data_IF_814496581001
#
_entry.id   IF_814496581001
#
_cell.length_a   1.000
_cell.length_b   1.000
_cell.length_c   1.000
_cell.angle_alpha   90.00
_cell.angle_beta   90.00
_cell.angle_gamma   90.00
#
_symmetry.space_group_name_H-M   'P 1'
#
loop_
_entity.id
_entity.type
_entity.pdbx_description
1 polymer ?
#
# COMPACT_ATOMS: atom_id res chain seq x y z
N UNK A 1 -38.76 -33.46 -33.76
CA UNK A 1 -39.58 -32.22 -33.09
C UNK A 1 -39.51 -32.41 -31.83
N UNK A 2 -38.55 -31.72 -31.23
CA UNK A 2 -38.33 -32.00 -29.44
C UNK A 2 -36.96 -32.00 -29.15
N UNK A 3 -36.56 -29.93 -29.66
CA UNK A 3 -34.94 -29.77 -28.82
C UNK A 3 -35.65 -29.27 -27.73
N UNK A 4 -35.47 -30.10 -27.10
CA UNK A 4 -35.01 -29.94 -25.33
C UNK A 4 -33.97 -28.96 -24.83
N UNK A 5 -34.38 -27.68 -25.02
CA UNK A 5 -33.21 -26.38 -24.55
C UNK A 5 -32.69 -26.49 -23.04
N UNK A 6 -31.45 -26.64 -23.10
CA UNK A 6 -30.92 -27.19 -22.10
C UNK A 6 -30.40 -25.81 -21.12
N UNK A 7 -31.32 -25.95 -19.89
CA UNK A 7 -30.98 -24.91 -18.56
C UNK A 7 -29.85 -24.30 -18.00
N UNK A 8 -28.98 -23.89 -19.09
CA UNK A 8 -27.77 -23.46 -19.22
C UNK A 8 -27.07 -22.21 -19.82
N UNK A 9 -28.58 -21.45 -19.70
CA UNK A 9 -28.23 -19.36 -19.73
C UNK A 9 -28.96 -18.68 -18.83
N UNK A 10 -28.94 -19.29 -17.61
CA UNK A 10 -29.53 -17.96 -17.31
C UNK A 10 -28.74 -17.97 -15.58
N UNK A 11 -27.74 -17.70 -15.56
CA UNK A 11 -27.07 -17.88 -14.12
C UNK A 11 -25.79 -16.31 -14.79
N UNK A 12 -26.75 -15.46 -15.06
CA UNK A 12 -26.09 -13.73 -15.48
C UNK A 12 -27.19 -13.01 -14.66
N UNK A 13 -28.17 -13.16 -13.94
CA UNK A 13 -29.06 -12.46 -13.51
C UNK A 13 -28.72 -12.25 -11.84
N UNK A 14 -28.17 -13.06 -11.29
CA UNK A 14 -27.69 -13.06 -10.08
C UNK A 14 -26.42 -12.54 -8.95
N UNK A 15 -25.60 -12.22 -9.90
CA UNK A 15 -24.72 -11.20 -9.68
C UNK A 15 -24.50 -10.00 -9.33
N UNK A 16 -25.64 -9.17 -9.83
CA UNK A 16 -26.01 -7.80 -10.36
C UNK A 16 -26.61 -7.71 -8.45
N UNK A 17 -28.05 -8.67 -8.31
CA UNK A 17 -28.35 -8.30 -7.25
C UNK A 17 -27.18 -8.69 -5.53
N UNK A 18 -26.47 -10.33 -5.87
CA UNK A 18 -26.01 -9.87 -4.91
C UNK A 18 -24.51 -8.76 -4.51
N UNK A 19 -24.11 -7.77 -5.76
CA UNK A 19 -23.19 -6.61 -5.79
C UNK A 19 -24.41 -5.51 -5.26
N UNK A 20 -25.63 -5.68 -5.35
CA UNK A 20 -26.22 -4.54 -4.91
C UNK A 20 -26.88 -4.88 -3.44
N UNK A 21 -26.45 -5.83 -3.09
CA UNK A 21 -26.63 -5.93 -1.18
C UNK A 21 -25.97 -5.58 -0.51
N UNK A 22 -24.76 -5.00 -1.27
CA UNK A 22 -23.66 -5.01 -0.82
C UNK A 22 -22.93 -3.20 -0.74
N UNK A 23 -23.86 -2.77 -1.61
CA UNK A 23 -23.69 -1.11 -2.15
C UNK A 23 -25.30 -0.68 -1.56
N UNK A 24 -24.99 0.89 -0.76
CA UNK A 24 -26.32 1.74 -0.91
C UNK A 24 -26.40 2.50 -2.58
N UNK A 25 -27.79 2.30 -2.59
CA UNK A 25 -28.05 3.24 -4.05
C UNK A 25 -27.50 4.57 -3.96
N UNK A 26 -26.89 5.07 -5.19
CA UNK A 26 -26.29 5.97 -4.88
C UNK A 26 -26.65 7.40 -4.87
N UNK A 27 -26.92 7.57 -4.19
CA UNK A 27 -28.48 8.93 -3.96
C UNK A 27 -27.30 10.39 -4.57
N UNK A 28 -26.58 10.46 -5.56
CA UNK A 28 -25.61 11.68 -5.94
C UNK A 28 -26.09 11.22 -7.44
N UNK A 29 -26.32 12.57 -8.26
CA UNK A 29 -26.77 12.56 -9.86
C UNK A 29 -24.81 12.40 -10.20
N UNK A 30 -24.77 12.05 -11.80
CA UNK A 30 -23.78 11.97 -12.71
C UNK A 30 -23.38 13.57 -12.70
N UNK A 31 -22.14 13.41 -12.83
CA UNK A 31 -21.60 14.63 -13.16
C UNK A 31 -22.01 16.00 -13.69
N UNK A 32 -22.29 15.35 -15.24
CA UNK A 32 -23.03 16.21 -15.87
C UNK A 32 -24.56 16.87 -15.84
N UNK A 33 -25.22 16.04 -14.80
CA UNK A 33 -26.20 15.83 -14.65
C UNK A 33 -26.54 17.07 -13.19
N UNK A 34 -25.16 17.47 -12.19
CA UNK A 34 -25.01 18.22 -11.60
C UNK A 34 -24.26 19.38 -11.96
N UNK A 35 -23.87 19.54 -12.81
CA UNK A 35 -23.19 20.90 -13.47
C UNK A 35 -24.71 21.81 -14.34
N UNK A 36 -25.99 20.72 -14.51
CA UNK A 36 -27.13 21.23 -15.58
C UNK A 36 -27.82 21.75 -14.79
N UNK A 37 -27.64 22.55 -14.03
CA UNK A 37 -29.12 23.57 -13.29
C UNK A 37 -29.56 24.06 -14.34
N UNK A 38 -30.70 24.42 -14.35
CA UNK A 38 -32.05 24.36 -15.48
C UNK A 38 -31.54 26.09 -16.11
N UNK A 39 -30.96 26.34 -17.00
CA UNK A 39 -31.58 27.73 -17.81
C UNK A 39 -32.80 27.64 -18.67
N UNK A 40 -34.02 27.84 -17.56
CA UNK A 40 -35.03 28.31 -17.60
C UNK A 40 -35.25 29.72 -16.83
N UNK A 41 -34.85 30.77 -17.65
CA UNK A 41 -35.59 31.98 -17.81
C UNK A 41 -34.72 32.94 -18.58
N UNK A 42 -35.42 33.60 -19.80
CA UNK A 42 -35.01 34.28 -20.76
C UNK A 42 -33.98 35.36 -20.52
N UNK A 43 -33.19 35.64 -21.49
CA UNK A 43 -31.91 36.75 -22.10
C UNK A 43 -32.08 38.05 -21.07
N UNK A 44 -31.84 38.38 -19.92
CA UNK A 44 -31.50 39.64 -19.27
C UNK A 44 -30.12 39.24 -18.73
N UNK A 45 -29.20 39.78 -18.72
CA UNK A 45 -27.76 40.48 -18.26
C UNK A 45 -27.88 39.95 -16.29
N UNK A 46 -27.48 38.27 -16.56
CA UNK A 46 -27.04 37.85 -15.32
C UNK A 46 -25.57 37.33 -15.55
N UNK A 47 -24.48 37.58 -14.69
CA UNK A 47 -23.13 37.03 -14.85
C UNK A 47 -23.14 35.43 -14.80
N UNK A 48 -22.51 34.54 -15.03
CA UNK A 48 -22.25 33.07 -15.15
C UNK A 48 -22.42 33.11 -13.93
N UNK A 49 -23.26 32.06 -13.47
CA UNK A 49 -23.41 31.90 -11.89
C UNK A 49 -21.80 30.93 -11.83
N UNK A 50 -21.39 31.01 -10.67
CA UNK A 50 -19.98 30.97 -9.75
C UNK A 50 -20.07 29.65 -9.48
N UNK A 51 -19.02 28.73 -9.37
CA UNK A 51 -19.07 27.22 -8.97
C UNK A 51 -19.64 27.34 -7.39
N UNK A 52 -19.46 28.01 -6.89
CA UNK A 52 -20.33 27.93 -5.36
C UNK A 52 -21.70 28.57 -5.34
N UNK A 53 -22.50 29.38 -6.32
CA UNK A 53 -23.78 29.39 -6.06
C UNK A 53 -24.31 28.03 -6.80
N UNK A 54 -23.39 27.46 -8.09
CA UNK A 54 -23.99 26.12 -8.01
C UNK A 54 -23.69 24.76 -7.43
N UNK A 55 -23.51 25.37 -6.05
CA UNK A 55 -22.97 23.78 -5.10
C UNK A 55 -21.74 23.00 -5.42
N UNK A 56 -21.15 23.14 -6.53
CA UNK A 56 -20.34 22.70 -7.15
C UNK A 56 -18.89 22.68 -5.93
N UNK A 57 -18.07 21.60 -5.84
CA UNK A 57 -17.08 21.19 -5.01
C UNK A 57 -16.02 21.69 -5.58
N UNK A 58 -16.08 22.01 -6.66
CA UNK A 58 -14.75 22.73 -7.71
C UNK A 58 -15.00 23.62 -8.45
N UNK A 59 -13.77 24.40 -8.25
CA UNK A 59 -13.67 25.47 -9.69
C UNK A 59 -13.16 25.01 -11.09
N UNK A 60 -13.42 25.58 -11.53
CA UNK A 60 -13.17 25.76 -13.50
C UNK A 60 -11.94 24.70 -13.37
N UNK A 61 -10.48 25.45 -12.40
CA UNK A 61 -9.17 24.88 -12.80
C UNK A 61 -9.04 23.45 -11.79
N UNK A 62 -10.05 22.61 -11.30
CA UNK A 62 -10.16 21.51 -10.56
C UNK A 62 -9.74 21.81 -9.46
N UNK A 63 -9.44 22.95 -8.56
CA UNK A 63 -9.05 22.95 -7.45
C UNK A 63 -10.74 23.11 -6.55
N UNK A 64 -10.59 22.04 -5.32
CA UNK A 64 -11.55 22.12 -4.07
C UNK A 64 -12.24 23.64 -3.78
N UNK A 65 -13.60 24.10 -4.11
CA UNK A 65 -13.45 25.29 -3.50
C UNK A 65 -13.56 25.46 -2.06
N UNK A 66 -13.45 26.72 -1.24
CA UNK A 66 -12.94 26.88 -0.13
C UNK A 66 -13.84 26.49 0.92
N UNK A 67 -15.16 26.59 0.49
CA UNK A 67 -16.65 25.65 1.60
C UNK A 67 -16.35 24.65 1.49
N UNK A 68 -16.28 23.20 0.57
CA UNK A 68 -16.04 22.47 0.58
C UNK A 68 -15.01 22.07 1.30
N UNK A 69 -13.53 22.74 1.33
CA UNK A 69 -12.53 22.72 2.11
C UNK A 69 -12.85 22.76 3.56
N UNK A 70 -13.39 23.73 3.92
CA UNK A 70 -13.37 23.86 5.16
C UNK A 70 -14.47 22.59 5.95
N UNK A 71 -15.27 22.35 5.06
CA UNK A 71 -16.18 20.98 5.33
C UNK A 71 -15.73 20.01 6.11
N UNK A 72 -14.84 19.61 5.01
CA UNK A 72 -13.29 18.28 4.80
C UNK A 72 -12.73 18.10 6.63
N UNK A 73 -11.91 19.88 6.03
CA UNK A 73 -11.43 19.90 7.25
C UNK A 73 -11.95 20.00 8.99
N UNK A 74 -13.60 20.37 8.79
CA UNK A 74 -14.15 20.08 10.33
C UNK A 74 -14.28 18.53 10.67
N UNK A 75 -14.96 18.21 9.41
CA UNK A 75 -15.06 16.51 9.30
C UNK A 75 -13.86 15.97 10.17
N UNK A 76 -12.75 15.81 9.25
CA UNK A 76 -11.70 15.37 9.11
C UNK A 76 -11.01 15.67 10.67
N UNK A 77 -11.25 16.83 11.84
CA UNK A 77 -11.10 17.51 13.07
C UNK A 77 -11.77 16.58 13.92
N UNK A 78 -13.04 15.81 13.97
CA UNK A 78 -13.97 15.70 14.30
C UNK A 78 -13.82 13.75 14.21
N UNK A 79 -13.83 13.08 13.01
CA UNK A 79 -13.64 12.25 13.40
C UNK A 79 -12.24 11.80 13.83
N UNK A 80 -11.18 12.23 13.40
CA UNK A 80 -9.34 12.29 14.98
C UNK A 80 -9.36 12.32 16.01
N UNK A 81 -10.82 13.36 16.28
CA UNK A 81 -11.07 13.11 18.42
C UNK A 81 -11.78 11.77 18.33
N UNK A 82 -12.89 11.14 17.64
CA UNK A 82 -13.11 10.01 17.42
C UNK A 82 -12.63 8.80 17.79
N UNK A 83 -11.62 8.54 16.96
CA UNK A 83 -10.35 7.51 16.66
C UNK A 83 -9.74 7.63 17.46
N UNK A 84 -9.42 9.05 17.82
CA UNK A 84 -8.38 9.01 19.70
C UNK A 84 -8.86 8.58 20.90
N UNK A 85 -10.09 8.68 21.09
CA UNK A 85 -11.04 8.01 21.91
C UNK A 85 -10.89 6.31 21.57
N UNK A 86 -11.39 5.92 20.05
CA UNK A 86 -11.26 4.36 20.25
C UNK A 86 -10.43 4.29 20.34
N UNK A 87 -9.03 4.69 20.05
CA UNK A 87 -7.64 4.07 20.12
C UNK A 87 -7.27 3.50 22.01
N UNK A 88 -7.75 4.25 22.49
CA UNK A 88 -7.72 3.82 24.17
C UNK A 88 -7.94 1.92 24.47
N UNK A 89 -9.02 1.78 23.71
CA UNK A 89 -9.32 0.50 23.71
C UNK A 89 -8.84 -0.58 22.87
N UNK A 90 -8.03 0.13 22.05
CA UNK A 90 -7.55 -0.68 20.92
C UNK A 90 -6.32 -2.20 21.14
N UNK A 91 -6.02 -3.02 20.40
CA UNK A 91 -5.01 -3.86 20.74
C UNK A 91 -3.46 -3.41 21.01
N UNK A 92 -2.72 -3.01 22.69
CA UNK A 92 -1.86 -2.70 22.60
C UNK A 92 -0.31 -3.39 21.93
N UNK A 93 -0.51 -4.97 21.56
CA UNK A 93 0.23 -5.60 20.79
C UNK A 93 0.15 -5.03 19.30
N UNK A 94 -0.68 -4.84 18.80
CA UNK A 94 -0.58 -4.84 17.01
C UNK A 94 -0.34 -3.56 16.47
N UNK A 95 1.73 -3.81 16.07
CA UNK A 95 2.14 -2.70 15.45
C UNK A 95 2.00 -2.44 13.93
N UNK A 96 1.39 -3.96 13.22
CA UNK A 96 1.27 -3.15 12.01
C UNK A 96 0.85 -1.83 11.39
N UNK A 97 0.96 -1.63 9.99
CA UNK A 97 0.35 -0.48 9.68
C UNK A 97 -1.01 -1.08 8.94
N UNK A 98 -1.37 -2.13 8.71
CA UNK A 98 -2.55 -2.54 8.45
C UNK A 98 -4.03 -2.18 9.36
N UNK A 99 -3.46 -2.72 10.00
CA UNK A 99 -4.91 -2.69 11.50
C UNK A 99 -4.39 -1.87 12.69
N UNK A 100 -2.76 -1.60 12.85
CA UNK A 100 -2.22 -1.44 13.94
C UNK A 100 -1.60 -0.26 14.36
N UNK A 101 -1.01 -0.13 15.35
CA UNK A 101 0.11 1.57 15.59
C UNK A 101 0.17 2.06 14.60
N UNK A 102 1.25 1.25 13.64
CA UNK A 102 1.75 2.19 12.58
C UNK A 102 1.13 2.49 11.38
N UNK A 103 0.28 2.24 11.34
CA UNK A 103 -0.65 2.84 10.76
C UNK A 103 -1.67 4.84 10.77
N UNK A 104 -1.83 4.59 12.27
CA UNK A 104 -2.40 5.72 12.92
C UNK A 104 -0.96 6.15 12.88
N UNK A 105 0.24 6.04 13.24
CA UNK A 105 1.25 6.73 13.04
C UNK A 105 1.52 7.51 11.73
N UNK A 106 1.52 6.54 10.67
CA UNK A 106 1.45 6.85 9.07
C UNK A 106 -0.03 8.25 8.87
N UNK A 107 -0.74 8.11 9.62
CA UNK A 107 -2.06 8.58 9.22
C UNK A 107 -1.58 10.18 9.68
N UNK A 108 -0.72 10.29 11.00
CA UNK A 108 -0.38 11.52 11.24
C UNK A 108 0.64 12.24 10.47
N UNK A 109 1.59 11.49 9.77
CA UNK A 109 3.06 11.59 9.01
C UNK A 109 1.86 12.40 7.93
N UNK A 110 1.09 11.56 7.83
CA UNK A 110 0.22 12.21 6.17
C UNK A 110 -0.38 13.55 6.64
N UNK A 111 -1.38 13.71 7.86
CA UNK A 111 -1.66 15.20 8.23
C UNK A 111 -0.58 15.93 8.14
N UNK A 112 0.82 15.66 8.83
CA UNK A 112 1.78 16.42 8.84
C UNK A 112 1.94 17.56 7.25
N UNK A 113 1.83 16.35 6.32
CA UNK A 113 2.73 16.66 5.01
C UNK A 113 1.70 17.69 4.56
N UNK A 114 0.22 17.24 4.64
CA UNK A 114 -0.59 18.38 4.29
C UNK A 114 -0.76 19.31 4.96
N UNK A 115 -0.56 19.80 6.25
CA UNK A 115 -0.75 20.72 6.98
C UNK A 115 -0.18 21.26 7.23
N UNK A 116 1.51 21.16 7.40
CA UNK A 116 2.72 21.37 7.89
C UNK A 116 2.01 21.65 9.40
N UNK A 117 1.59 21.13 10.13
CA UNK A 117 1.39 21.25 11.77
C UNK A 117 2.40 20.15 12.23
N UNK A 118 3.01 20.85 12.98
CA UNK A 118 4.66 20.04 13.53
C UNK A 118 4.09 19.38 14.69
N UNK A 119 2.46 19.53 15.39
CA UNK A 119 1.89 18.76 16.34
C UNK A 119 1.33 17.26 16.04
N UNK A 120 0.77 16.85 14.37
CA UNK A 120 0.62 15.90 13.85
C UNK A 120 2.16 15.26 13.63
N UNK A 121 3.68 15.42 13.44
CA UNK A 121 4.57 15.20 13.38
C UNK A 121 4.82 14.51 14.40
N UNK A 122 5.21 15.04 15.70
CA UNK A 122 5.09 14.74 16.79
C UNK A 122 4.59 13.87 17.56
N UNK A 123 2.69 13.50 17.17
CA UNK A 123 2.03 12.73 17.73
C UNK A 123 2.68 11.70 16.71
N UNK A 124 2.81 11.67 15.34
CA UNK A 124 3.44 10.38 14.57
C UNK A 124 4.62 10.01 15.42
N UNK A 125 5.29 10.97 15.91
CA UNK A 125 6.83 10.05 16.53
C UNK A 125 5.99 9.05 17.97
N UNK A 126 4.88 9.44 18.67
CA UNK A 126 4.82 8.55 19.60
C UNK A 126 4.28 7.75 19.41
N UNK A 127 3.86 7.56 18.65
CA UNK A 127 3.12 6.02 18.11
C UNK A 127 4.29 4.97 17.55
N UNK A 128 5.55 5.53 16.97
CA UNK A 128 6.52 5.42 16.06
C UNK A 128 7.30 4.80 17.21
N UNK A 129 7.51 5.22 18.31
CA UNK A 129 8.35 5.31 19.52
C UNK A 129 7.58 3.49 20.33
N UNK A 130 6.64 4.01 20.34
CA UNK A 130 5.54 2.58 20.49
C UNK A 130 5.85 1.26 19.79
N UNK A 131 5.79 1.37 18.84
CA UNK A 131 5.84 0.48 17.36
C UNK A 131 6.97 0.02 17.02
N UNK A 132 7.83 0.75 17.73
CA UNK A 132 9.53 0.04 17.57
C UNK A 132 10.03 -0.57 18.31
N UNK A 133 9.69 -0.35 19.76
CA UNK A 133 9.25 -1.45 20.67
C UNK A 133 8.85 -2.72 20.74
N UNK A 134 8.00 -2.61 19.78
CA UNK A 134 7.22 -4.13 19.85
C UNK A 134 7.71 -5.28 18.44
N UNK A 135 9.12 -5.36 18.02
CA UNK A 135 8.99 -5.46 16.98
C UNK A 135 9.50 -7.19 17.21
N UNK A 136 8.97 -7.56 16.10
CA UNK A 136 8.31 -9.67 16.66
C UNK A 136 9.22 -10.14 15.42
N UNK A 137 9.69 -9.80 14.49
CA UNK A 137 10.52 -10.56 13.10
C UNK A 137 9.60 -11.82 12.82
N UNK A 138 8.39 -11.73 12.93
CA UNK A 138 7.78 -13.23 12.22
C UNK A 138 7.23 -12.75 10.81
N UNK A 139 7.04 -10.87 10.13
CA UNK A 139 6.52 -10.70 9.25
C UNK A 139 7.69 -9.61 8.65
N UNK A 140 7.65 -9.34 7.46
CA UNK A 140 8.85 -8.38 6.97
C UNK A 140 8.29 -7.54 6.15
N UNK A 141 6.79 -7.29 5.74
CA UNK A 141 6.05 -6.40 4.80
C UNK A 141 5.41 -5.36 5.64
N UNK A 142 5.66 -4.10 4.71
CA UNK A 142 5.24 -2.94 5.25
C UNK A 142 3.74 -3.08 5.81
N UNK A 143 2.90 -3.28 5.18
CA UNK A 143 1.50 -3.68 5.49
C UNK A 143 1.14 -4.41 7.24
N UNK A 144 1.71 -5.40 6.97
CA UNK A 144 1.55 -6.66 7.89
C UNK A 144 3.05 -6.83 8.96
N UNK A 145 3.53 -6.41 8.85
CA UNK A 145 5.24 -6.96 9.44
C UNK A 145 6.10 -6.05 9.86
N UNK A 146 7.90 -5.86 10.15
CA UNK A 146 8.33 -5.24 10.99
C UNK A 146 9.21 -3.75 9.96
N UNK A 147 8.89 -4.49 8.84
CA UNK A 147 9.59 -3.26 7.86
C UNK A 147 8.62 -1.89 7.74
N UNK A 148 6.71 -2.19 7.92
CA UNK A 148 6.09 -0.72 8.50
C UNK A 148 7.11 0.00 9.58
N UNK A 149 6.73 -0.56 10.82
CA UNK A 149 7.51 0.37 11.80
C UNK A 149 8.29 1.11 11.09
N UNK A 150 9.34 0.22 11.14
CA UNK A 150 10.95 0.82 10.59
C UNK A 150 10.91 1.63 9.23
N UNK A 151 10.26 1.40 8.33
CA UNK A 151 10.07 2.82 6.98
C UNK A 151 9.10 3.77 7.52
N UNK A 152 8.32 3.75 8.34
CA UNK A 152 7.54 4.86 8.56
C UNK A 152 8.35 5.63 9.90
N UNK A 153 9.19 4.99 10.77
CA UNK A 153 10.16 5.59 11.95
C UNK A 153 11.01 6.37 10.66
N UNK A 154 11.82 5.52 10.15
CA UNK A 154 12.76 6.32 9.45
C UNK A 154 13.06 7.76 8.84
N UNK A 155 11.49 7.70 8.54
CA UNK A 155 10.95 8.74 7.72
C UNK A 155 10.36 9.79 8.80
N UNK A 156 9.61 9.43 9.75
CA UNK A 156 9.56 10.62 10.45
C UNK A 156 10.49 11.28 11.35
N UNK A 157 11.86 10.21 11.83
CA UNK A 157 13.03 10.93 12.63
C UNK A 157 13.73 11.54 11.30
N UNK A 158 13.64 11.09 10.20
CA UNK A 158 14.41 11.75 9.42
C UNK A 158 13.82 13.56 9.01
N UNK A 159 12.51 13.78 9.17
CA UNK A 159 11.44 14.27 8.73
C UNK A 159 11.79 15.53 10.28
N UNK A 160 12.34 14.86 11.80
CA UNK A 160 12.61 16.16 12.83
C UNK A 160 14.25 15.62 12.90
N UNK A 161 14.93 15.44 11.81
CA UNK A 161 16.52 15.68 11.95
C UNK A 161 17.05 15.21 12.88
N UNK A 162 16.31 13.40 13.23
CA UNK A 162 17.28 13.18 14.20
C UNK A 162 17.91 11.64 13.44
N UNK A 163 19.05 12.29 12.18
CA UNK A 163 19.74 11.23 11.89
C UNK A 163 20.29 9.95 12.16
N UNK A 164 20.48 10.19 13.16
CA UNK A 164 21.16 8.75 14.13
C UNK A 164 20.03 7.58 13.83
N UNK A 165 19.13 7.95 15.08
CA UNK A 165 17.78 7.38 14.54
C UNK A 165 17.26 6.76 13.59
N UNK A 166 16.53 7.57 12.17
CA UNK A 166 16.82 7.39 11.14
C UNK A 166 17.70 5.98 10.38
N UNK A 167 19.00 6.63 10.22
CA UNK A 167 19.61 5.56 10.06
C UNK A 167 19.69 4.16 10.73
N UNK A 168 19.63 4.05 11.95
CA UNK A 168 19.17 2.87 12.61
C UNK A 168 17.99 2.00 11.97
N UNK A 169 16.86 2.81 12.25
CA UNK A 169 16.04 2.45 11.15
C UNK A 169 15.93 1.39 10.01
N UNK A 170 16.57 2.04 8.90
CA UNK A 170 17.02 1.95 7.50
C UNK A 170 17.74 0.19 7.71
N UNK A 171 18.76 0.71 8.55
CA UNK A 171 19.62 -0.62 9.18
C UNK A 171 19.53 -1.54 8.94
N UNK A 172 18.08 -1.74 9.95
CA UNK A 172 17.06 -2.54 10.46
C UNK A 172 16.05 -3.32 9.35
N UNK A 173 15.89 -2.52 8.78
CA UNK A 173 14.66 -2.27 7.17
C UNK A 173 15.63 -3.21 6.44
N UNK A 174 17.14 -3.04 5.72
CA UNK A 174 17.87 -3.64 4.97
C UNK A 174 18.14 -5.15 6.08
N UNK A 175 18.63 -5.41 7.62
CA UNK A 175 18.50 -6.66 7.71
C UNK A 175 17.62 -7.17 7.58
N UNK A 176 15.94 -7.35 7.31
CA UNK A 176 15.05 -7.93 7.23
C UNK A 176 15.94 -8.64 5.66
N UNK A 177 16.29 -8.00 5.06
CA UNK A 177 16.03 -8.10 3.48
C UNK A 177 17.22 -9.84 3.30
N UNK A 178 17.71 -11.06 4.13
CA UNK A 178 18.11 -11.55 3.81
C UNK A 178 17.17 -12.78 4.30
N UNK A 179 15.85 -12.67 5.09
CA UNK A 179 14.99 -13.64 4.85
C UNK A 179 14.30 -13.55 4.08
N UNK A 180 14.40 -12.40 2.91
CA UNK A 180 13.61 -12.27 1.89
C UNK A 180 14.64 -12.85 0.46
N UNK A 181 15.44 -12.36 0.41
CA UNK A 181 16.61 -13.16 -0.62
C UNK A 181 16.80 -14.32 -0.37
N UNK A 182 16.81 -14.85 0.61
CA UNK A 182 16.69 -16.62 0.71
C UNK A 182 16.01 -17.65 0.03
N UNK A 183 17.08 -18.30 -0.98
CA UNK A 183 16.35 -19.07 -1.70
C UNK A 183 15.72 -19.98 -1.59
N UNK A 184 15.30 -20.61 -0.43
CA UNK A 184 14.08 -21.70 0.25
C UNK A 184 13.22 -20.47 0.82
N UNK A 185 13.26 -19.15 0.53
CA UNK A 185 11.93 -18.45 1.60
C UNK A 185 10.71 -18.98 0.51
N UNK A 186 9.64 -19.36 1.34
CA UNK A 186 8.50 -19.56 1.17
C UNK A 186 7.71 -17.99 1.00
N UNK A 187 8.39 -16.95 0.99
CA UNK A 187 7.42 -15.80 1.06
C UNK A 187 6.49 -15.72 -0.35
N UNK A 188 5.62 -15.31 -0.70
CA UNK A 188 4.29 -14.83 -1.72
C UNK A 188 5.32 -13.89 -2.38
N UNK A 189 4.38 -13.85 -3.34
CA UNK A 189 5.46 -12.04 -4.42
C UNK A 189 4.02 -11.27 -3.89
N UNK A 190 2.64 -11.31 -3.11
CA UNK A 190 2.26 -10.25 -3.09
C UNK A 190 2.45 -9.13 -1.97
N UNK A 191 1.10 -8.09 -1.91
CA UNK A 191 1.53 -7.12 -1.02
C UNK A 191 1.33 -7.45 0.54
N UNK A 192 0.67 -7.99 1.18
CA UNK A 192 0.04 -8.15 2.64
C UNK A 192 1.01 -8.83 3.61
N UNK A 193 1.94 -10.20 2.74
CA UNK A 193 2.66 -10.92 3.21
C UNK A 193 3.99 -11.62 2.74
N UNK A 194 4.32 -10.73 1.05
CA UNK A 194 4.96 -11.74 0.14
C UNK A 194 6.06 -9.96 -0.12
N UNK A 195 6.94 -10.44 -0.81
CA UNK A 195 8.03 -9.55 -1.44
C UNK A 195 7.92 -8.39 -2.06
N UNK A 196 6.72 -8.05 -2.63
CA UNK A 196 5.93 -7.09 -3.31
C UNK A 196 5.86 -5.99 -1.62
N UNK A 197 5.23 -6.50 -0.58
CA UNK A 197 4.82 -5.73 0.24
C UNK A 197 6.28 -5.20 1.52
N UNK A 198 7.38 -5.96 1.14
CA UNK A 198 8.82 -5.32 1.31
C UNK A 198 9.23 -4.64 0.80
N UNK A 199 9.44 -4.67 -0.88
CA UNK A 199 9.96 -3.42 -1.89
C UNK A 199 9.28 -2.38 -1.75
N UNK A 200 7.73 -2.28 -1.51
CA UNK A 200 7.04 -1.22 -1.18
C UNK A 200 7.51 -0.33 0.06
N UNK A 201 7.92 -0.78 1.01
CA UNK A 201 8.38 -0.60 2.34
C UNK A 201 10.29 0.35 2.01
N UNK A 202 10.84 -0.28 1.25
CA UNK A 202 12.28 -0.17 0.21
C UNK A 202 11.94 1.35 -0.36
N UNK A 203 11.15 1.42 -1.02
CA UNK A 203 10.43 2.79 -2.10
C UNK A 203 9.92 3.51 -1.56
N UNK A 204 9.10 3.34 -0.48
CA UNK A 204 8.15 4.13 0.44
C UNK A 204 9.63 5.18 0.94
N UNK A 205 10.52 4.79 1.16
CA UNK A 205 12.00 5.27 2.01
C UNK A 205 12.75 6.20 1.32
N UNK A 206 12.74 5.48 0.14
CA UNK A 206 13.75 6.76 -0.51
C UNK A 206 12.69 7.55 -1.40
N UNK A 207 10.92 7.57 -1.42
CA UNK A 207 10.49 8.28 -1.96
C UNK A 207 10.39 9.50 -0.78
N UNK A 208 10.06 9.54 0.21
CA UNK A 208 10.05 10.58 1.31
C UNK A 208 11.16 10.96 1.90
N UNK A 209 12.51 10.25 1.68
CA UNK A 209 13.94 10.67 2.19
C UNK A 209 14.30 11.19 1.09
N UNK A 210 14.15 10.67 -0.23
CA UNK A 210 14.95 11.39 -1.57
C UNK A 210 15.72 9.93 -1.86
N UNK A 211 16.07 10.29 -3.05
CA UNK A 211 16.82 9.04 -4.05
C UNK A 211 18.28 9.50 -3.27
N UNK A 212 18.10 7.86 -2.70
CA UNK A 212 19.79 7.34 -2.04
C UNK A 212 19.79 6.99 -0.61
N UNK A 213 18.61 7.13 -0.13
CA UNK A 213 18.59 6.65 1.40
C UNK A 213 18.67 5.33 1.41
N UNK A 214 17.94 4.52 0.59
CA UNK A 214 18.15 3.16 0.25
C UNK A 214 19.27 2.54 -0.71
N UNK A 215 20.16 2.00 -0.70
CA UNK A 215 21.05 1.59 -1.88
C UNK A 215 19.79 0.92 -3.16
N UNK A 216 19.84 1.48 -4.41
CA UNK A 216 19.64 0.75 -5.69
C UNK A 216 20.00 -0.44 -5.89
N UNK A 217 20.84 -1.32 -5.20
CA UNK A 217 21.22 -2.55 -5.35
C UNK A 217 20.19 -3.37 -4.30
N UNK A 218 20.29 -3.09 -3.53
CA UNK A 218 18.95 -3.57 -2.57
C UNK A 218 17.27 -3.53 -2.98
N UNK A 219 17.04 -2.61 -3.47
CA UNK A 219 15.66 -2.24 -4.43
C UNK A 219 15.73 -3.39 -5.42
N UNK A 220 16.76 -3.77 -6.26
CA UNK A 220 16.81 -4.43 -6.96
C UNK A 220 16.85 -6.03 -6.83
N UNK A 221 17.53 -5.93 -6.46
CA UNK A 221 17.71 -7.54 -5.76
C UNK A 221 16.40 -8.49 -5.61
N UNK A 222 15.82 -7.19 -4.76
CA UNK A 222 14.05 -7.95 -3.99
C UNK A 222 13.69 -8.68 -5.24
N UNK A 223 13.22 -7.77 -7.20
CA UNK A 223 12.82 -8.50 -7.67
C UNK A 223 13.56 -9.66 -8.80
N UNK A 224 14.85 -9.89 -8.41
CA UNK A 224 15.80 -11.03 -9.36
C UNK A 224 15.87 -12.21 -8.75
N UNK A 225 15.22 -12.34 -7.28
CA UNK A 225 15.14 -13.38 -6.72
C UNK A 225 14.28 -14.56 -7.73
N UNK A 226 12.86 -13.97 -7.84
CA UNK A 226 11.78 -14.34 -8.70
C UNK A 226 12.50 -14.64 -9.93
N UNK A 227 12.82 -13.86 -10.73
CA UNK A 227 13.57 -14.11 -12.51
C UNK A 227 14.55 -15.45 -11.83
N UNK A 228 15.17 -15.45 -11.19
CA UNK A 228 16.24 -16.85 -10.97
C UNK A 228 15.38 -18.19 -10.80
N UNK A 229 14.11 -18.15 -9.77
CA UNK A 229 13.28 -19.43 -9.75
C UNK A 229 12.66 -19.75 -11.36
N UNK A 230 12.50 -18.68 -12.38
CA UNK A 230 11.67 -18.99 -13.63
C UNK A 230 13.07 -19.69 -14.67
N UNK A 231 13.68 -19.32 -14.28
CA UNK A 231 15.45 -20.09 -14.99
C UNK A 231 15.15 -21.84 -14.55
N UNK A 232 15.17 -22.90 -15.04
CA UNK A 232 15.63 -24.28 -15.06
C UNK A 232 17.28 -24.34 -14.86
N UNK A 233 17.82 -24.81 -14.29
CA UNK A 233 19.15 -25.27 -14.44
C UNK A 233 19.26 -25.91 -15.33
N UNK A 234 20.28 -25.51 -16.43
CA UNK A 234 20.58 -26.41 -17.46
C UNK A 234 20.77 -27.79 -16.68
N UNK A 235 20.23 -28.89 -17.31
CA UNK A 235 20.05 -30.15 -17.29
C UNK A 235 21.94 -30.22 -17.48
N UNK A 236 22.04 -30.88 -16.30
CA UNK A 236 23.73 -31.60 -16.26
C UNK A 236 23.41 -33.27 -17.68
N UNK A 237 24.36 -32.76 -18.34
CA UNK A 237 24.39 -34.07 -19.38
C UNK A 237 24.83 -35.33 -18.38
N UNK A 238 23.99 -36.34 -18.68
CA UNK A 238 23.75 -37.14 -18.47
C UNK A 238 25.45 -37.77 -18.13
N UNK A 239 25.45 -38.81 -17.64
CA UNK A 239 27.06 -39.40 -16.92
C UNK A 239 27.25 -39.76 -17.94
N UNK A 240 28.25 -40.07 -18.69
CA UNK A 240 28.78 -41.04 -20.12
C UNK A 240 28.60 -42.25 -19.43
N UNK A 241 27.79 -43.44 -19.98
CA UNK A 241 28.06 -44.46 -19.63
C UNK A 241 29.53 -44.82 -20.34
N UNK A 242 30.79 -45.58 -18.70
CA UNK A 242 31.88 -45.44 -19.25
C UNK A 242 31.25 -47.16 -19.20
N UNK A 243 31.19 -47.43 -20.82
CA UNK A 243 31.64 -49.06 -21.12
C UNK A 243 33.12 -50.14 -20.30
N UNK A 244 32.30 -50.57 -20.09
CA UNK A 244 33.73 -51.77 -19.31
C UNK A 244 34.75 -51.87 -19.84
N UNK A 245 35.72 -51.75 -19.32
CA UNK A 245 37.21 -51.89 -20.21
C UNK A 245 37.47 -53.52 -20.33
N UNK A 246 37.61 -54.00 -21.14
CA UNK A 246 37.68 -55.38 -21.19
C UNK A 246 39.43 -55.59 -20.73
N UNK A 247 39.09 -56.55 -19.41
CA UNK A 247 40.52 -56.68 -18.82
C UNK A 247 40.72 -57.89 -19.58
N UNK A 248 42.03 -58.16 -20.60
CA UNK A 248 43.19 -59.20 -20.22
C UNK A 248 42.44 -60.47 -20.16
N UNK A 249 43.28 -61.31 -21.42
CA UNK A 249 44.07 -62.26 -21.59
C UNK A 249 43.58 -63.80 -22.03
N UNK A 250 43.91 -64.26 -22.94
CA UNK A 250 44.85 -65.37 -23.20
C UNK A 250 45.66 -65.43 -23.96
N UNK A 251 46.83 -66.38 -24.05
CA UNK A 251 47.72 -66.59 -25.03
C UNK A 251 46.90 -67.74 -26.12
N UNK A 252 47.55 -67.23 -27.40
CA UNK A 252 48.59 -68.18 -27.90
C UNK A 252 49.44 -67.47 -29.03
#
# INVERSE_FOLDING_TARGET
MGETISRRLWFQGDWDAEMEERAFPNPFPDYEAAAAVPAEEPPCARPALTPEELGLPFHSDGKIIHNFTRRIQSKIKDLLQQMEEGLKTADPHDCSAYTGWTGIALLYLQLYRVTCDQNYLLRSLDYVKRTLRNLNGRRVTFLCGDAGPLAVGAVVYHKLKSDGESQECITKLLQLQRTIVCRDSDLPDELLFGRAGYLYALLYVNTEMGPGAVCESAIKEVPRERARRRVPSPAQPPASTQLPRCLDGLCF
#
